data_IF_462326588519
#
_entry.id   IF_462326588519
#
_cell.length_a   1.000
_cell.length_b   1.000
_cell.length_c   1.000
_cell.angle_alpha   90.00
_cell.angle_beta   90.00
_cell.angle_gamma   90.00
#
_symmetry.space_group_name_H-M   'P 1'
#
loop_
_entity.id
_entity.type
_entity.pdbx_description
1 polymer ?
#
# COMPACT_ATOMS: atom_id res chain seq x y z
N UNK A 1 15.47 -15.84 2.80
CA UNK A 1 15.35 -15.69 4.56
C UNK A 1 14.96 -14.22 4.75
N UNK A 2 15.81 -13.22 4.34
CA UNK A 2 15.48 -11.78 4.33
C UNK A 2 14.18 -11.12 3.97
N UNK A 3 14.19 -11.70 2.24
CA UNK A 3 13.00 -11.53 1.71
C UNK A 3 11.52 -11.95 1.87
N UNK A 4 11.78 -12.84 2.22
CA UNK A 4 10.25 -13.44 2.79
C UNK A 4 10.09 -12.45 3.71
N UNK A 5 10.79 -12.28 5.06
CA UNK A 5 10.36 -11.80 6.56
C UNK A 5 10.20 -10.22 6.43
N UNK A 6 10.26 -9.59 5.01
CA UNK A 6 10.03 -8.41 4.34
C UNK A 6 8.48 -8.54 3.98
N UNK A 7 8.25 -8.88 2.87
CA UNK A 7 6.96 -9.29 2.29
C UNK A 7 5.88 -9.78 3.64
N UNK A 8 6.30 -10.28 4.32
CA UNK A 8 5.70 -10.84 5.42
C UNK A 8 4.37 -9.81 5.97
N UNK A 9 5.15 -8.32 5.99
CA UNK A 9 4.98 -6.93 6.92
C UNK A 9 4.10 -5.98 5.14
N UNK A 10 3.84 -6.68 4.16
CA UNK A 10 3.06 -6.08 3.42
C UNK A 10 3.84 -4.65 2.99
N UNK A 11 5.14 -5.14 2.51
CA UNK A 11 6.03 -4.54 2.06
C UNK A 11 6.71 -5.40 0.62
N UNK A 12 6.56 -4.32 -0.26
CA UNK A 12 7.29 -5.04 -1.79
C UNK A 12 8.73 -5.25 -1.83
N UNK A 13 9.33 -6.42 -1.85
CA UNK A 13 10.84 -6.14 -1.51
C UNK A 13 11.52 -5.98 -2.35
N UNK A 14 10.70 -5.72 -4.11
CA UNK A 14 11.56 -5.19 -4.97
C UNK A 14 11.79 -3.57 -5.45
N UNK A 15 10.49 -3.16 -4.62
CA UNK A 15 10.74 -1.29 -5.07
C UNK A 15 11.13 -1.21 -3.48
N UNK A 16 11.50 -2.15 -2.72
CA UNK A 16 12.73 -1.15 -1.47
C UNK A 16 14.09 -1.92 -2.20
N UNK A 17 14.86 -3.22 -2.74
CA UNK A 17 16.03 -3.37 -3.50
C UNK A 17 15.81 -2.01 -4.33
N UNK A 18 15.21 -1.42 -5.35
CA UNK A 18 15.82 -0.44 -5.86
C UNK A 18 15.09 1.08 -5.61
N UNK A 19 15.21 1.09 -4.49
CA UNK A 19 15.44 2.15 -3.83
C UNK A 19 14.02 3.14 -4.17
N UNK A 20 13.14 2.08 -5.06
CA UNK A 20 11.80 3.17 -5.31
C UNK A 20 11.02 3.25 -4.10
N UNK A 21 11.25 4.12 -3.28
CA UNK A 21 10.56 5.06 -1.98
C UNK A 21 8.95 5.21 -2.57
N UNK A 22 8.66 6.12 -3.74
CA UNK A 22 7.14 5.92 -4.14
C UNK A 22 6.50 4.76 -4.19
N UNK A 23 7.04 3.78 -5.14
CA UNK A 23 6.62 2.53 -5.28
C UNK A 23 5.40 1.69 -4.18
N UNK A 24 7.16 1.73 -2.99
CA UNK A 24 7.14 1.11 -1.95
C UNK A 24 5.97 1.62 -1.10
N UNK A 25 5.97 3.23 -0.70
CA UNK A 25 4.37 3.67 0.13
C UNK A 25 3.70 3.12 -0.44
N UNK A 26 3.42 3.54 -1.80
CA UNK A 26 1.86 3.35 -2.50
C UNK A 26 1.59 2.08 -2.56
N UNK A 27 1.98 0.75 -2.49
CA UNK A 27 1.92 -0.39 -2.61
C UNK A 27 1.95 -1.13 -1.40
N UNK A 28 2.43 -0.73 -0.44
CA UNK A 28 2.06 -0.57 0.92
C UNK A 28 1.04 -0.19 1.40
N UNK A 29 0.45 1.47 1.52
CA UNK A 29 -0.55 2.01 1.92
C UNK A 29 -2.12 0.96 1.03
N UNK A 30 -1.95 0.38 0.11
CA UNK A 30 -2.63 -0.69 -0.69
C UNK A 30 -3.29 -1.67 0.34
N UNK A 31 -2.11 -2.10 0.30
CA UNK A 31 -1.56 -3.96 1.32
C UNK A 31 -2.64 -3.34 2.58
N UNK A 32 -1.80 -2.69 3.48
CA UNK A 32 -2.56 -1.86 4.51
C UNK A 32 -4.19 -2.01 4.78
N UNK A 33 -4.84 -1.04 3.38
CA UNK A 33 -5.94 -0.60 3.42
C UNK A 33 -6.91 -2.15 3.26
N UNK A 34 -6.28 -2.93 2.14
CA UNK A 34 -7.04 -4.22 2.00
C UNK A 34 -6.93 -5.62 3.15
N UNK A 35 -5.95 -4.90 4.26
CA UNK A 35 -6.22 -5.86 5.56
C UNK A 35 -7.15 -5.31 5.93
N UNK A 36 -7.49 -3.77 6.49
CA UNK A 36 -8.17 -3.39 7.26
C UNK A 36 -9.85 -3.25 6.77
N UNK A 37 -10.20 -3.46 5.03
CA UNK A 37 -11.07 -3.56 4.43
C UNK A 37 -11.40 -5.10 4.81
N UNK A 38 -10.81 -6.06 5.33
CA UNK A 38 -11.12 -7.36 5.42
C UNK A 38 -11.25 -7.87 6.76
N UNK A 39 -10.86 -6.95 7.80
CA UNK A 39 -10.90 -6.75 8.93
C UNK A 39 -12.10 -6.48 9.48
N UNK A 40 -12.57 -5.11 9.03
CA UNK A 40 -13.75 -4.52 9.17
C UNK A 40 -14.80 -5.61 8.39
N UNK A 41 -14.56 -6.35 7.28
CA UNK A 41 -15.63 -6.81 6.80
C UNK A 41 -16.57 -5.44 5.58
N UNK A 42 -15.71 -4.56 5.88
CA UNK A 42 -16.33 -3.37 4.75
C UNK A 42 -15.54 -2.90 3.70
N UNK A 43 -15.78 -1.86 2.64
CA UNK A 43 -15.04 -1.63 1.97
C UNK A 43 -13.94 -0.02 2.69
N UNK A 44 -12.82 0.62 2.52
CA UNK A 44 -12.70 1.89 2.52
C UNK A 44 -12.92 2.50 1.37
N UNK A 45 -13.68 3.50 1.70
CA UNK A 45 -14.66 4.66 0.87
C UNK A 45 -13.17 5.52 -0.01
N UNK A 46 -13.67 6.15 -0.58
CA UNK A 46 -12.71 7.37 -1.44
C UNK A 46 -11.08 6.99 -1.76
N UNK A 47 -11.00 5.88 -1.89
CA UNK A 47 -9.19 5.05 -2.06
C UNK A 47 -9.28 5.55 -4.01
N UNK A 48 -9.68 6.44 -4.27
CA UNK A 48 -9.28 6.57 -5.89
C UNK A 48 -10.46 8.24 -5.85
N UNK A 49 -10.11 8.87 -4.71
CA UNK A 49 -11.12 10.36 -4.88
C UNK A 49 -9.72 11.24 -4.64
N UNK A 50 -10.39 12.33 -5.66
CA UNK A 50 -9.68 13.63 -5.85
C UNK A 50 -8.20 13.77 -5.02
N UNK A 51 -9.27 14.41 -3.87
CA UNK A 51 -8.23 14.58 -2.44
C UNK A 51 -7.22 13.26 -2.11
N UNK A 52 -7.88 12.44 -2.34
CA UNK A 52 -6.36 10.94 -2.37
C UNK A 52 -5.30 11.13 -2.89
N UNK A 53 -5.60 11.25 -4.61
CA UNK A 53 -4.65 11.67 -5.43
C UNK A 53 -3.95 12.90 -5.03
N UNK A 54 -4.74 14.44 -4.89
CA UNK A 54 -3.65 15.51 -4.16
C UNK A 54 -3.07 14.96 -2.97
N UNK A 55 -3.26 14.67 -1.61
CA UNK A 55 -2.62 14.29 -0.82
C UNK A 55 -1.83 13.02 -1.16
N UNK A 56 -1.92 12.07 -1.25
CA UNK A 56 -0.97 10.80 -1.48
C UNK A 56 -0.19 10.71 -2.95
N UNK A 57 -0.29 11.98 -4.29
CA UNK A 57 0.14 12.42 -5.32
C UNK A 57 -0.44 10.58 -6.32
N UNK A 58 -1.01 9.74 -5.76
CA UNK A 58 -1.30 8.29 -6.36
C UNK A 58 -2.80 7.65 -5.72
N UNK A 59 -3.62 7.38 -6.79
CA UNK A 59 -4.78 6.57 -6.29
C UNK A 59 -4.69 5.48 -5.34
N UNK A 60 -5.34 5.17 -4.17
CA UNK A 60 -4.96 3.87 -3.40
C UNK A 60 -5.43 2.65 -3.22
N UNK A 61 -6.79 2.77 -4.98
CA UNK A 61 -7.47 1.59 -4.82
C UNK A 61 -6.80 0.37 -5.34
#
# INVERSE_FOLDING_TARGET
ELQARVESHFINYAELKVDDFNGYFIDRAKSLLNLIEKAMNKPVTDRDAENTLDQFGASLA
#
